data_IF_519461719705
#
_entry.id   IF_519461719705
#
_cell.length_a   1.000
_cell.length_b   1.000
_cell.length_c   1.000
_cell.angle_alpha   90.00
_cell.angle_beta   90.00
_cell.angle_gamma   90.00
#
_symmetry.space_group_name_H-M   'P 1'
#
loop_
_entity.id
_entity.type
_entity.pdbx_description
1 polymer ?
#
# COMPACT_ATOMS: atom_id res chain seq x y z
N UNK A 1 -1.10 6.78 14.14
CA UNK A 1 -2.09 6.22 13.48
C UNK A 1 -3.61 6.87 13.54
N UNK A 2 -4.28 7.77 14.62
CA UNK A 2 -5.01 8.31 14.70
C UNK A 2 -5.30 9.42 14.10
N UNK A 3 -4.51 10.33 14.55
CA UNK A 3 -4.04 11.93 13.73
C UNK A 3 -4.10 11.74 12.20
N UNK A 4 -3.33 10.79 11.76
CA UNK A 4 -3.38 10.64 10.28
C UNK A 4 -4.64 10.20 9.89
N UNK A 5 -5.76 9.59 10.19
CA UNK A 5 -7.22 9.91 10.11
C UNK A 5 -8.18 10.54 10.37
N UNK A 6 -8.21 11.27 11.34
CA UNK A 6 -8.34 12.28 12.08
C UNK A 6 -8.24 13.54 11.46
N UNK A 7 -6.71 13.99 10.69
CA UNK A 7 -6.73 15.13 10.59
C UNK A 7 -7.29 15.20 8.90
N UNK A 8 -7.04 14.77 7.73
CA UNK A 8 -7.42 14.53 6.79
C UNK A 8 -9.40 14.37 6.71
N UNK A 9 -10.02 13.59 7.56
CA UNK A 9 -11.06 13.60 7.57
C UNK A 9 -11.60 15.29 8.41
N UNK A 10 -11.33 15.78 9.18
CA UNK A 10 -11.59 16.83 9.96
C UNK A 10 -11.11 18.04 9.47
N UNK A 11 -10.18 17.72 8.51
CA UNK A 11 -9.70 18.61 7.33
C UNK A 11 -10.82 19.11 6.50
N UNK A 12 -11.57 18.17 5.65
CA UNK A 12 -12.46 18.16 4.57
C UNK A 12 -13.59 18.75 5.37
N UNK A 13 -14.60 18.12 6.75
CA UNK A 13 -15.16 19.00 7.13
C UNK A 13 -14.93 20.17 7.53
N UNK A 14 -14.13 20.89 7.55
CA UNK A 14 -13.68 22.09 8.11
C UNK A 14 -14.06 22.71 7.03
N UNK A 15 -12.90 22.35 5.35
CA UNK A 15 -13.18 23.11 4.46
C UNK A 15 -14.62 23.28 3.77
N UNK A 16 -15.27 21.79 3.99
CA UNK A 16 -16.59 21.97 3.53
C UNK A 16 -17.69 22.84 4.05
N UNK A 17 -17.53 23.46 5.45
CA UNK A 17 -18.27 24.08 6.16
C UNK A 17 -17.66 25.47 5.79
N UNK A 18 -16.16 25.52 5.55
CA UNK A 18 -16.23 26.89 4.70
C UNK A 18 -16.54 27.32 4.19
N UNK A 19 -17.88 26.65 3.04
CA UNK A 19 -18.22 27.23 1.76
C UNK A 19 -17.05 26.44 0.40
N UNK A 20 -15.90 25.54 1.09
CA UNK A 20 -15.09 25.02 0.11
C UNK A 20 -16.34 24.13 -1.36
N UNK A 21 -16.06 23.57 -2.38
CA UNK A 21 -17.05 22.56 -2.81
C UNK A 21 -16.12 21.84 -2.60
N UNK A 22 -16.81 19.93 -2.70
CA UNK A 22 -16.41 18.99 -2.31
C UNK A 22 -15.03 18.13 -2.76
N UNK A 23 -14.85 18.88 -4.21
CA UNK A 23 -13.80 18.98 -4.93
C UNK A 23 -12.68 19.69 -4.41
N UNK A 24 -12.47 20.98 -3.76
CA UNK A 24 -11.79 21.53 -3.88
C UNK A 24 -11.56 21.40 -2.38
N UNK A 25 -12.36 21.09 -1.04
CA UNK A 25 -12.41 20.90 0.08
C UNK A 25 -11.31 18.78 0.11
N UNK A 26 -11.26 18.23 -0.33
CA UNK A 26 -11.40 16.99 -0.52
C UNK A 26 -9.77 16.93 -1.06
N UNK A 27 -9.93 17.53 -2.24
CA UNK A 27 -8.31 17.98 -2.83
C UNK A 27 -7.22 18.83 -1.82
N UNK A 28 -7.84 19.73 -1.18
CA UNK A 28 -6.87 20.26 -0.18
C UNK A 28 -6.66 19.64 0.80
N UNK A 29 -7.71 18.81 1.52
CA UNK A 29 -6.99 17.93 2.91
C UNK A 29 -6.09 17.02 2.17
N UNK A 30 -6.58 16.12 1.40
CA UNK A 30 -5.24 15.11 0.61
C UNK A 30 -3.85 15.59 0.17
N UNK A 31 -3.94 16.92 -0.57
CA UNK A 31 -2.79 17.28 -0.55
C UNK A 31 -1.86 17.59 0.67
N UNK A 32 -2.87 18.31 1.81
CA UNK A 32 -2.31 18.63 3.14
C UNK A 32 -1.74 17.06 3.48
N UNK A 33 -2.38 16.16 3.31
CA UNK A 33 -1.72 14.62 4.13
C UNK A 33 -0.59 14.48 3.35
N UNK A 34 -0.16 14.65 2.24
CA UNK A 34 0.13 14.16 0.97
C UNK A 34 2.25 15.06 1.41
N UNK A 35 1.71 16.10 1.19
CA UNK A 35 2.81 17.29 2.21
C UNK A 35 3.95 16.49 3.53
N UNK A 36 2.72 16.50 4.17
CA UNK A 36 3.15 16.44 5.62
C UNK A 36 3.54 14.79 5.51
N UNK A 37 3.22 13.80 4.62
CA UNK A 37 3.63 13.00 4.63
C UNK A 37 4.87 12.69 3.89
N UNK A 38 4.89 13.52 3.15
CA UNK A 38 6.30 13.66 2.05
C UNK A 38 7.25 14.44 2.86
N UNK A 39 7.30 15.28 3.71
CA UNK A 39 8.35 16.21 4.37
C UNK A 39 8.65 15.40 6.08
N UNK A 40 7.82 14.42 6.29
CA UNK A 40 8.41 13.68 7.23
C UNK A 40 9.29 12.34 6.78
N UNK A 41 8.78 11.94 5.32
CA UNK A 41 9.63 10.32 5.11
C UNK A 41 10.49 11.31 4.87
N UNK A 42 11.15 12.49 3.97
CA UNK A 42 12.13 13.33 3.58
C UNK A 42 13.05 13.66 4.77
N UNK A 43 12.69 14.11 6.04
CA UNK A 43 13.35 14.45 7.07
C UNK A 43 13.73 13.55 7.70
N UNK A 44 13.13 11.86 7.69
CA UNK A 44 13.72 10.82 8.52
C UNK A 44 14.78 10.11 7.65
N UNK A 45 14.69 10.83 6.67
CA UNK A 45 16.17 10.84 5.93
C UNK A 45 16.10 8.78 5.10
N UNK A 46 15.01 7.71 5.80
CA UNK A 46 14.91 6.93 5.73
C UNK A 46 13.33 6.60 4.90
N UNK A 47 13.80 6.92 3.36
CA UNK A 47 13.02 6.31 2.25
C UNK A 47 12.76 4.77 2.21
N UNK A 48 11.71 4.41 3.72
CA UNK A 48 11.28 3.33 3.17
C UNK A 48 10.30 2.99 2.23
N UNK A 49 10.13 1.57 1.41
CA UNK A 49 9.88 1.33 0.65
C UNK A 49 8.55 1.89 0.43
N UNK A 50 7.18 1.92 1.23
CA UNK A 50 6.24 2.51 1.40
C UNK A 50 6.57 4.02 1.58
N UNK A 51 7.10 5.21 2.26
CA UNK A 51 7.20 5.81 1.60
C UNK A 51 7.63 6.54 0.17
N UNK A 52 8.01 5.80 -0.42
CA UNK A 52 8.38 5.80 -1.78
C UNK A 52 7.36 5.77 -2.72
N UNK A 53 6.79 4.76 -2.48
CA UNK A 53 5.51 4.43 -3.10
C UNK A 53 4.47 5.72 -3.20
N UNK A 54 4.13 6.00 -1.77
CA UNK A 54 3.22 7.34 -1.14
C UNK A 54 3.63 8.47 -2.51
N UNK A 55 5.05 8.58 -2.37
CA UNK A 55 5.56 9.53 -3.08
C UNK A 55 5.41 9.81 -4.55
N UNK A 56 5.82 8.33 -5.29
CA UNK A 56 5.16 8.22 -6.54
C UNK A 56 3.97 8.40 -7.07
N UNK A 57 2.86 8.07 -5.78
CA UNK A 57 2.09 8.00 -6.41
C UNK A 57 0.49 9.28 -6.56
N UNK A 58 1.87 10.45 -5.50
CA UNK A 58 1.16 11.85 -4.99
C UNK A 58 2.18 12.28 -6.52
N UNK A 59 3.32 12.20 -6.80
CA UNK A 59 3.79 13.14 -8.42
C UNK A 59 2.90 12.23 -9.19
N UNK A 60 2.62 10.77 -9.78
CA UNK A 60 1.49 10.65 -10.69
C UNK A 60 0.28 11.41 -10.69
N UNK A 61 -0.47 12.02 -9.53
CA UNK A 61 -1.22 12.43 -8.93
C UNK A 61 -1.38 13.52 -9.35
N UNK A 62 -0.65 14.64 -9.59
CA UNK A 62 0.01 15.49 -10.01
C UNK A 62 0.33 16.13 -11.27
N UNK A 63 0.99 14.79 -11.71
CA UNK A 63 1.13 14.94 -13.59
C UNK A 63 0.22 14.94 -14.16
N UNK A 64 -0.73 13.46 -13.52
CA UNK A 64 -2.42 13.28 -14.43
C UNK A 64 -2.81 14.45 -13.98
N UNK A 65 -3.24 15.19 -13.25
CA UNK A 65 -3.88 17.01 -13.55
C UNK A 65 -3.66 17.83 -14.50
N UNK A 66 -2.17 17.73 -14.97
CA UNK A 66 -2.29 18.36 -15.94
C UNK A 66 -2.45 17.80 -17.53
N UNK A 67 -2.56 16.34 -17.30
CA UNK A 67 -2.92 15.80 -18.99
C UNK A 67 -4.39 15.57 -18.83
N UNK A 68 -5.02 15.89 -18.36
CA UNK A 68 -6.64 15.50 -18.25
C UNK A 68 -7.66 16.41 -18.59
N UNK A 69 -7.94 16.83 -20.09
CA UNK A 69 -9.71 17.20 -19.93
C UNK A 69 -10.63 15.95 -20.60
N UNK A 70 -9.95 14.91 -20.76
CA UNK A 70 -10.67 13.60 -21.61
C UNK A 70 -11.37 12.94 -20.21
N UNK A 71 -12.54 12.44 -20.37
CA UNK A 71 -13.13 11.80 -18.89
C UNK A 71 -13.18 10.35 -18.82
N UNK A 72 -12.23 10.03 -20.38
CA UNK A 72 -11.55 8.31 -19.80
C UNK A 72 -10.12 8.40 -18.89
N UNK A 73 -9.55 9.45 -19.41
CA UNK A 73 -8.01 9.58 -18.43
C UNK A 73 -8.63 10.02 -16.87
N UNK A 74 -9.94 10.37 -16.96
CA UNK A 74 -9.36 10.13 -15.39
C UNK A 74 -10.41 9.00 -15.04
N UNK A 75 -11.13 8.21 -15.76
CA UNK A 75 -11.60 6.36 -15.27
C UNK A 75 -10.54 5.67 -15.26
N UNK A 76 -9.56 6.22 -15.40
CA UNK A 76 -8.17 5.33 -16.14
C UNK A 76 -7.06 5.56 -14.80
N UNK A 77 -7.21 6.85 -13.94
CA UNK A 77 -6.50 7.04 -12.98
C UNK A 77 -6.32 6.12 -11.77
N UNK A 78 -7.14 4.75 -11.35
CA UNK A 78 -7.15 3.67 -10.75
C UNK A 78 -6.57 2.79 -11.07
N UNK A 79 -6.29 2.46 -12.57
CA UNK A 79 -5.53 2.15 -13.13
C UNK A 79 -4.32 2.11 -13.01
N UNK A 80 -3.70 3.46 -13.14
CA UNK A 80 -2.23 3.98 -13.32
C UNK A 80 -1.78 3.64 -12.24
N UNK A 81 -2.49 3.90 -10.81
CA UNK A 81 -1.65 3.58 -9.26
C UNK A 81 -1.73 2.23 -8.93
N UNK A 82 -2.57 1.31 -9.79
CA UNK A 82 -2.72 0.14 -9.30
C UNK A 82 -1.41 -0.45 -9.83
N UNK A 83 -0.85 -0.12 -11.26
CA UNK A 83 0.27 -0.38 -11.87
C UNK A 83 1.15 0.11 -11.10
N UNK A 84 1.38 0.98 -11.07
CA UNK A 84 2.49 1.52 -10.14
C UNK A 84 2.81 0.78 -8.93
N UNK A 85 1.46 0.36 -8.34
CA UNK A 85 1.68 -0.26 -7.28
C UNK A 85 2.21 -1.75 -7.06
N UNK A 86 1.85 -2.42 -8.25
CA UNK A 86 1.74 -3.92 -8.43
C UNK A 86 3.82 -3.40 -9.30
N UNK A 87 4.29 -2.73 -10.03
CA UNK A 87 5.60 -3.08 -10.73
C UNK A 87 6.68 -2.51 -9.17
N UNK A 88 5.63 -1.61 -8.61
CA UNK A 88 7.19 -1.07 -7.11
C UNK A 88 6.81 -2.61 -6.16
N UNK A 89 6.20 -3.23 -6.09
CA UNK A 89 6.09 -4.55 -4.81
C UNK A 89 6.62 -5.38 -6.14
N UNK A 90 6.78 -5.76 -7.09
CA UNK A 90 7.51 -6.36 -7.72
C UNK A 90 9.16 -6.04 -7.30
N UNK A 91 9.18 -4.65 -7.78
CA UNK A 91 10.70 -4.05 -7.77
C UNK A 91 11.41 -4.80 -6.32
N UNK A 92 10.59 -4.52 -5.54
CA UNK A 92 11.03 -4.90 -3.95
C UNK A 92 11.29 -6.34 -3.68
N UNK A 93 11.03 -6.52 -4.45
CA UNK A 93 11.15 -8.42 -4.43
C UNK A 93 12.69 -8.70 -5.36
N UNK A 94 13.62 -7.88 -6.43
CA UNK A 94 14.67 -7.79 -6.82
C UNK A 94 15.52 -7.24 -5.94
N UNK A 95 14.89 -6.43 -5.44
CA UNK A 95 15.92 -5.17 -4.29
C UNK A 95 16.38 -6.22 -3.37
N UNK A 96 15.93 -7.04 -2.99
CA UNK A 96 16.10 -7.77 -1.73
C UNK A 96 15.06 -7.77 -0.49
N UNK A 97 14.33 -6.78 -0.29
CA UNK A 97 13.57 -6.35 0.82
C UNK A 97 12.17 -6.64 -0.04
N UNK A 98 11.41 -7.33 -0.12
CA UNK A 98 9.54 -7.56 -0.19
C UNK A 98 8.92 -6.55 0.49
N UNK A 99 8.15 -6.08 -0.23
CA UNK A 99 7.21 -5.03 0.19
C UNK A 99 6.73 -5.45 1.20
N UNK A 100 5.81 -6.75 1.35
CA UNK A 100 5.44 -7.07 2.64
C UNK A 100 6.04 -7.55 4.01
N UNK A 101 7.43 -7.40 3.80
CA UNK A 101 7.75 -7.91 4.80
C UNK A 101 8.44 -6.52 5.80
N UNK A 102 8.50 -5.48 5.05
CA UNK A 102 8.37 -4.10 5.95
C UNK A 102 6.49 -3.41 6.48
N UNK A 103 6.10 -3.27 5.11
CA UNK A 103 4.65 -3.33 5.43
C UNK A 103 3.84 -4.21 6.49
N UNK A 104 4.38 -5.13 7.24
CA UNK A 104 3.91 -6.51 8.12
C UNK A 104 5.14 -6.44 9.49
N UNK A 105 5.34 -5.38 9.39
CA UNK A 105 6.38 -5.03 11.07
C UNK A 105 5.50 -4.73 11.92
N UNK A 106 4.70 -3.62 11.38
CA UNK A 106 3.41 -3.03 12.66
C UNK A 106 2.58 -4.29 13.14
N UNK A 107 2.21 -5.14 11.97
CA UNK A 107 1.17 -5.97 12.51
C UNK A 107 1.78 -7.33 13.22
N UNK A 108 2.87 -7.50 12.57
CA UNK A 108 4.00 -8.64 13.44
C UNK A 108 3.84 -8.27 14.58
N UNK A 109 4.83 -7.33 14.49
CA UNK A 109 5.34 -6.39 16.36
C UNK A 109 3.89 -6.51 17.02
N UNK A 110 3.03 -5.72 16.92
CA UNK A 110 1.75 -5.35 17.74
C UNK A 110 2.09 -4.15 18.97
N UNK A 111 3.37 -3.66 18.37
CA UNK A 111 4.14 -2.82 19.26
C UNK A 111 4.21 -3.42 20.30
N UNK A 112 5.20 -4.84 20.51
CA UNK A 112 6.14 -5.43 21.64
C UNK A 112 7.72 -5.10 20.57
N UNK A 113 8.43 -4.99 21.02
CA UNK A 113 9.94 -4.34 20.72
C UNK A 113 10.42 -5.91 20.25
N UNK A 114 10.11 -6.78 21.27
CA UNK A 114 10.52 -8.07 21.47
C UNK A 114 10.57 -9.10 20.09
N UNK A 115 8.66 -8.95 20.23
CA UNK A 115 7.88 -9.28 18.76
C UNK A 115 8.87 -9.09 17.35
N UNK A 116 9.67 -7.51 17.61
CA UNK A 116 9.52 -6.81 16.45
C UNK A 116 10.87 -7.66 15.95
N UNK A 117 12.06 -7.52 17.22
CA UNK A 117 12.90 -8.61 17.09
C UNK A 117 12.99 -9.68 16.33
N UNK A 118 12.19 -10.69 16.94
CA UNK A 118 12.17 -11.94 16.39
C UNK A 118 11.67 -12.04 14.97
N UNK A 119 10.79 -11.00 14.75
CA UNK A 119 10.63 -11.12 13.43
C UNK A 119 11.60 -10.75 11.99
N UNK A 120 12.37 -9.75 12.92
CA UNK A 120 13.68 -9.68 11.84
C UNK A 120 14.97 -10.38 11.90
N UNK A 121 14.82 -11.33 13.08
CA UNK A 121 16.15 -11.90 12.86
C UNK A 121 15.35 -13.34 12.45
N UNK A 122 13.67 -13.38 12.23
CA UNK A 122 13.02 -14.86 11.48
C UNK A 122 13.72 -13.80 9.82
N UNK A 123 13.64 -13.01 9.57
CA UNK A 123 13.80 -12.59 8.01
C UNK A 123 15.08 -13.07 7.98
N UNK A 124 16.45 -12.84 9.06
CA UNK A 124 17.99 -13.62 8.84
C UNK A 124 17.83 -14.92 9.04
N UNK A 125 17.28 -15.55 9.26
CA UNK A 125 17.63 -16.96 9.38
C UNK A 125 16.90 -17.85 8.93
N UNK A 126 15.42 -17.59 8.51
CA UNK A 126 14.81 -18.49 8.24
C UNK A 126 14.38 -18.03 6.35
N UNK A 127 14.84 -19.12 5.44
CA UNK A 127 14.92 -19.39 4.07
C UNK A 127 13.39 -19.07 3.77
N UNK A 128 12.44 -20.23 4.82
CA UNK A 128 11.37 -20.16 4.40
C UNK A 128 10.19 -18.97 4.65
N UNK A 129 11.16 -18.43 6.25
CA UNK A 129 10.05 -17.08 6.14
C UNK A 129 10.06 -16.06 5.02
N UNK A 130 11.62 -15.93 4.88
CA UNK A 130 11.77 -14.95 3.49
C UNK A 130 10.91 -15.22 2.22
N UNK A 131 10.95 -16.57 1.40
CA UNK A 131 10.09 -17.40 0.26
C UNK A 131 9.00 -16.95 0.72
N UNK A 132 7.83 -17.22 1.79
CA UNK A 132 6.62 -16.78 2.14
C UNK A 132 6.24 -15.61 1.94
N UNK A 133 7.36 -14.36 2.84
CA UNK A 133 6.97 -13.39 2.43
C UNK A 133 6.75 -12.55 0.75
N UNK A 134 7.96 -12.99 0.57
CA UNK A 134 7.86 -12.82 -1.13
C UNK A 134 7.12 -13.58 -2.07
N UNK A 135 7.04 -14.54 -2.37
CA UNK A 135 5.80 -14.66 -2.84
C UNK A 135 4.02 -13.97 -2.34
N UNK A 136 4.45 -13.93 -1.26
CA UNK A 136 3.02 -12.54 -0.42
C UNK A 136 3.22 -11.11 -1.64
N UNK A 137 4.35 -10.86 -1.46
CA UNK A 137 4.67 -9.25 -2.24
C UNK A 137 3.98 -9.83 -3.68
N UNK A 138 4.55 -10.69 -4.31
CA UNK A 138 4.59 -11.06 -5.92
C UNK A 138 3.26 -11.53 -6.19
N UNK A 139 2.86 -11.90 -5.24
CA UNK A 139 0.99 -12.35 -5.43
C UNK A 139 0.08 -10.51 -5.51
N UNK A 140 0.69 -9.81 -4.76
CA UNK A 140 0.14 -8.81 -4.52
C UNK A 140 0.42 -7.57 -5.36
N UNK A 141 1.90 -8.15 -6.41
CA UNK A 141 2.26 -7.17 -7.42
C UNK A 141 1.43 -7.41 -8.75
N UNK A 142 1.74 -8.82 -8.49
CA UNK A 142 0.61 -9.37 -10.06
C UNK A 142 -0.69 -9.21 -9.74
N UNK A 143 -1.69 -9.36 -8.47
CA UNK A 143 -3.18 -9.07 -8.54
C UNK A 143 -3.12 -7.46 -8.87
N UNK A 144 -2.47 -6.68 -8.19
CA UNK A 144 -2.72 -5.06 -9.18
C UNK A 144 -2.48 -4.82 -9.94
N UNK A 145 -1.52 -5.41 -10.83
CA UNK A 145 -1.57 -5.58 -12.11
C UNK A 145 -2.78 -6.15 -13.10
N UNK A 146 -3.16 -7.27 -12.55
CA UNK A 146 -4.75 -7.75 -13.25
C UNK A 146 -5.64 -6.50 -12.90
N UNK A 147 -5.74 -6.49 -11.81
CA UNK A 147 -6.57 -5.16 -11.43
C UNK A 147 -6.15 -3.92 -12.61
N UNK A 148 -5.31 -3.44 -12.56
CA UNK A 148 -4.97 -2.05 -13.67
C UNK A 148 -5.50 -2.31 -14.94
N UNK A 149 -4.92 -3.46 -15.70
CA UNK A 149 -5.11 -4.32 -16.79
C UNK A 149 -7.12 -4.38 -17.20
N UNK A 150 -7.69 -5.11 -16.30
CA UNK A 150 -8.80 -5.13 -15.78
C UNK A 150 -9.90 -3.52 -16.10
N UNK A 151 -9.42 -2.95 -15.36
CA UNK A 151 -9.86 -1.18 -15.41
C UNK A 151 -9.78 -0.90 -16.75
N UNK A 152 -8.52 -0.87 -17.30
CA UNK A 152 -7.94 -0.45 -18.61
C UNK A 152 -9.19 -1.01 -19.84
N UNK A 153 -9.45 -2.24 -19.28
CA UNK A 153 -9.95 -2.93 -20.88
C UNK A 153 -11.48 -2.86 -20.29
N UNK A 154 -11.97 -2.58 -19.33
CA UNK A 154 -13.40 -1.67 -18.68
C UNK A 154 -13.89 -0.16 -19.12
N UNK A 155 -12.83 0.65 -19.08
CA UNK A 155 -12.52 2.09 -19.85
C UNK A 155 -12.48 1.99 -21.11
N UNK A 156 -12.10 0.84 -21.91
CA UNK A 156 -11.66 1.11 -23.15
C UNK A 156 -12.98 0.02 -24.13
N UNK A 157 -13.60 -0.29 -23.48
CA UNK A 157 -14.87 -1.74 -24.12
C UNK A 157 -16.46 -0.61 -23.92
N UNK A 158 -16.50 0.41 -22.88
CA UNK A 158 -17.49 0.72 -22.27
C UNK A 158 -17.57 2.05 -22.65
N UNK A 159 -18.92 2.84 -22.52
CA UNK A 159 -18.85 4.21 -22.99
C UNK A 159 -18.43 4.65 -21.46
N UNK A 160 -17.92 5.93 -21.15
CA UNK A 160 -17.31 6.38 -20.12
C UNK A 160 -18.85 6.62 -19.14
N UNK A 161 -19.93 7.10 -19.48
CA UNK A 161 -21.28 7.11 -19.12
C UNK A 161 -21.39 6.05 -18.15
N UNK A 162 -21.47 4.57 -18.81
CA UNK A 162 -22.03 3.76 -18.15
C UNK A 162 -20.78 3.29 -17.11
N UNK A 163 -19.48 3.63 -17.54
CA UNK A 163 -18.16 2.78 -16.28
C UNK A 163 -18.53 4.01 -15.33
N UNK A 164 -18.47 5.39 -15.34
CA UNK A 164 -18.92 6.25 -14.30
C UNK A 164 -20.00 5.84 -13.50
N UNK A 165 -21.00 5.59 -13.62
CA UNK A 165 -22.34 5.26 -13.14
C UNK A 165 -22.46 3.80 -12.25
N UNK A 166 -21.53 2.59 -12.74
CA UNK A 166 -21.83 1.42 -12.90
C UNK A 166 -20.72 0.87 -11.76
N UNK A 167 -20.58 0.86 -10.21
CA UNK A 167 -19.96 0.28 -9.64
C UNK A 167 -19.68 -0.94 -9.99
N UNK A 168 -20.06 -1.83 -10.25
CA UNK A 168 -20.09 -3.68 -10.84
C UNK A 168 -18.79 -3.11 -11.87
N UNK A 169 -18.90 -2.09 -13.10
CA UNK A 169 -18.08 -2.62 -13.68
C UNK A 169 -16.37 -1.58 -13.36
N UNK A 170 -16.71 -0.35 -12.42
CA UNK A 170 -15.80 0.58 -11.71
C UNK A 170 -14.96 0.19 -10.73
N UNK A 171 -15.72 -0.76 -9.73
CA UNK A 171 -15.12 -0.72 -8.48
C UNK A 171 -14.93 -2.85 -8.73
N UNK A 172 -15.81 -3.55 -8.28
CA UNK A 172 -15.78 -4.86 -8.63
C UNK A 172 -14.68 -5.40 -8.44
N UNK A 173 -14.44 -5.70 -10.03
CA UNK A 173 -12.96 -6.41 -10.24
C UNK A 173 -11.66 -5.85 -9.25
N UNK A 174 -11.59 -5.16 -8.73
CA UNK A 174 -10.55 -4.30 -7.68
C UNK A 174 -11.04 -4.73 -6.56
N UNK A 175 -12.20 -5.49 -6.19
CA UNK A 175 -12.79 -5.23 -5.11
C UNK A 175 -12.19 -6.92 -4.85
N UNK A 176 -12.75 -7.47 -5.73
CA UNK A 176 -12.81 -9.02 -5.60
C UNK A 176 -11.40 -9.83 -5.57
N UNK A 177 -10.43 -8.97 -6.13
CA UNK A 177 -9.30 -9.14 -6.51
C UNK A 177 -8.28 -9.02 -4.55
N UNK A 178 -8.53 -7.70 -4.46
CA UNK A 178 -8.33 -7.53 -2.99
C UNK A 178 -8.38 -8.43 -2.11
N UNK A 179 -10.22 -9.05 -2.04
CA UNK A 179 -10.33 -9.95 -1.68
C UNK A 179 -9.81 -11.40 -1.20
N UNK A 180 -9.45 -11.77 -2.93
CA UNK A 180 -8.66 -12.53 -2.87
C UNK A 180 -7.00 -12.59 -2.40
N UNK A 181 -6.68 -11.63 -2.57
CA UNK A 181 -5.17 -11.38 -1.94
C UNK A 181 -5.42 -11.04 -0.56
N UNK A 182 -6.02 -10.98 0.26
CA UNK A 182 -6.30 -10.69 1.92
C UNK A 182 -6.42 -12.49 1.77
N UNK A 183 -7.32 -13.17 1.68
CA UNK A 183 -7.83 -14.35 1.88
C UNK A 183 -6.24 -15.10 1.38
N UNK A 184 -5.55 -14.77 0.40
CA UNK A 184 -4.15 -15.74 -0.06
C UNK A 184 -3.68 -15.40 0.97
N UNK A 185 -2.85 -14.09 1.83
CA UNK A 185 -2.28 -13.69 2.53
C UNK A 185 -2.61 -14.09 3.75
N UNK A 186 -3.50 -14.58 4.15
CA UNK A 186 -3.77 -14.78 5.48
C UNK A 186 -3.56 -16.17 5.96
N UNK A 187 -3.93 -17.30 4.76
CA UNK A 187 -2.83 -18.56 4.10
C UNK A 187 -1.62 -18.56 4.66
N UNK A 188 -0.93 -17.57 3.72
CA UNK A 188 0.16 -18.01 3.57
C UNK A 188 1.12 -17.90 4.51
N UNK A 189 0.70 -15.94 5.63
CA UNK A 189 1.39 -15.69 6.45
C UNK A 189 0.84 -16.55 7.56
N UNK A 190 -0.13 -17.28 7.87
CA UNK A 190 -0.11 -18.51 8.79
C UNK A 190 0.88 -19.14 9.59
N UNK A 191 1.65 -19.74 7.95
CA UNK A 191 3.09 -20.68 8.20
C UNK A 191 3.55 -20.11 8.84
N UNK A 192 3.88 -18.72 8.95
CA UNK A 192 5.23 -18.16 9.61
C UNK A 192 4.85 -17.70 10.98
N UNK A 193 4.22 -17.85 11.73
CA UNK A 193 3.57 -17.13 12.99
C UNK A 193 4.50 -18.30 14.01
N UNK A 194 4.90 -19.76 13.65
CA UNK A 194 5.46 -20.66 14.66
C UNK A 194 6.67 -20.20 14.71
N UNK A 195 7.01 -19.82 13.81
CA UNK A 195 8.67 -19.54 13.28
C UNK A 195 9.03 -18.39 13.77
N UNK A 196 8.32 -17.14 14.05
CA UNK A 196 8.18 -16.02 15.67
C UNK A 196 8.02 -16.16 16.06
N UNK A 197 6.90 -17.16 16.56
CA UNK A 197 6.62 -17.97 17.85
C UNK A 197 7.91 -18.20 18.70
N UNK A 198 8.49 -19.17 18.16
CA UNK A 198 9.54 -20.32 18.10
C UNK A 198 10.92 -18.92 18.64
N UNK A 199 11.09 -18.12 18.09
CA UNK A 199 12.36 -17.08 18.13
C UNK A 199 12.13 -15.96 19.50
N UNK A 200 10.45 -16.09 19.88
CA UNK A 200 10.30 -15.42 21.17
C UNK A 200 10.34 -16.45 22.14
N UNK A 201 10.21 -17.48 21.99
CA UNK A 201 10.30 -18.41 23.15
C UNK A 201 12.12 -18.79 23.66
N UNK A 202 12.63 -18.69 22.54
CA UNK A 202 14.43 -18.63 23.15
C UNK A 202 14.85 -17.78 23.81
N UNK A 203 15.26 -18.14 25.43
CA UNK A 203 15.60 -16.75 26.21
C UNK A 203 16.82 -16.05 25.60
N UNK A 204 16.96 -14.68 25.78
CA UNK A 204 17.53 -13.89 25.00
C UNK A 204 18.75 -14.22 25.55
N UNK A 205 19.68 -14.88 24.93
CA UNK A 205 21.27 -14.77 25.26
C UNK A 205 21.69 -13.59 24.45
N UNK A 206 21.96 -12.67 25.33
CA UNK A 206 22.83 -11.50 24.42
C UNK A 206 24.88 -12.40 24.60
N UNK A 207 24.69 -12.62 23.49
CA UNK A 207 26.31 -12.58 23.28
C UNK A 207 26.32 -11.41 23.37
N UNK A 208 27.27 -11.24 24.73
CA UNK A 208 28.48 -10.18 24.69
C UNK A 208 29.75 -11.07 24.23
N UNK A 209 29.85 -10.56 22.87
CA UNK A 209 31.23 -11.09 22.21
C UNK A 209 31.84 -10.05 22.75
N UNK A 210 33.01 -9.85 23.67
CA UNK A 210 34.28 -9.27 24.56
C UNK A 210 34.92 -9.64 22.87
#
# INVERSE_FOLDING_TARGET
MLFDVIVPIGGYFLLHALGFSAFWALTVAGAGTGVVTLVNTVRRRRLDGIGLLVVLEVALSVALLFVTRDPRVLLLKPAFYTAVGGVFALSTCVAGQPLVYEAGKPFASKGDPHRLAAYDQAWQTSARFRRVLTEVTVGWGIGFLLVSAATVAVVLHFPPSQVGSSFALSQLPGVAVFVLLIAFTRLRVRATRPIVDALMAEPFTVKLSR
#
